data_IF_764010153578
#
_entry.id   IF_764010153578
#
_cell.length_a   1.000
_cell.length_b   1.000
_cell.length_c   1.000
_cell.angle_alpha   90.00
_cell.angle_beta   90.00
_cell.angle_gamma   90.00
#
_symmetry.space_group_name_H-M   'P 1'
#
loop_
_entity.id
_entity.type
_entity.pdbx_description
1 polymer ?
#
# COMPACT_ATOMS: atom_id res chain seq x y z
N UNK A 1 31.05 12.35 -8.95
CA UNK A 1 32.03 11.34 -8.47
C UNK A 1 31.34 10.49 -7.96
N UNK A 2 31.63 9.06 -7.65
CA UNK A 2 31.43 8.21 -6.51
C UNK A 2 32.17 8.21 -5.67
N UNK A 3 31.98 7.74 -3.90
CA UNK A 3 32.44 8.41 -3.09
C UNK A 3 32.37 7.09 -2.07
N UNK A 4 34.02 6.62 -1.49
CA UNK A 4 33.66 5.87 -0.29
C UNK A 4 34.38 6.00 0.55
N UNK A 5 34.53 5.35 1.63
CA UNK A 5 35.25 5.45 2.89
C UNK A 5 36.23 4.04 2.54
N UNK A 6 37.52 4.89 3.00
CA UNK A 6 38.85 3.94 3.02
C UNK A 6 39.52 3.98 4.31
N UNK A 7 40.44 3.39 4.21
CA UNK A 7 41.56 2.89 5.60
C UNK A 7 42.55 3.24 4.47
N UNK A 8 43.91 3.74 5.47
CA UNK A 8 45.41 3.65 4.72
C UNK A 8 45.92 2.35 5.58
N UNK A 9 46.77 1.47 4.88
CA UNK A 9 46.94 0.31 5.20
C UNK A 9 48.48 0.22 5.03
N UNK A 10 49.13 0.77 4.54
CA UNK A 10 50.62 0.76 4.27
C UNK A 10 51.10 2.36 3.80
N UNK A 11 52.46 2.95 4.21
CA UNK A 11 53.05 3.92 3.74
C UNK A 11 54.56 2.94 2.70
N UNK A 12 55.00 3.36 1.90
CA UNK A 12 55.95 3.30 1.11
C UNK A 12 57.27 4.00 0.81
N UNK A 13 57.95 3.82 0.53
CA UNK A 13 59.36 4.67 1.00
C UNK A 13 59.52 5.57 -0.76
N UNK A 14 58.60 5.33 -1.82
CA UNK A 14 57.91 6.01 -2.69
C UNK A 14 56.82 7.04 -3.05
N UNK A 15 56.97 7.45 -1.75
CA UNK A 15 55.47 8.01 -1.39
C UNK A 15 54.20 7.89 -1.97
N UNK A 16 53.75 7.24 -2.49
CA UNK A 16 52.77 6.18 -2.26
C UNK A 16 52.49 5.08 -1.10
N UNK A 17 50.83 5.09 -0.91
CA UNK A 17 50.39 4.61 0.04
C UNK A 17 49.14 3.58 -0.61
N UNK A 18 48.99 2.10 0.74
CA UNK A 18 48.09 1.47 0.16
C UNK A 18 46.77 1.74 0.61
N UNK A 19 45.43 1.64 0.51
CA UNK A 19 44.73 1.79 1.40
C UNK A 19 43.76 0.28 0.90
N UNK A 20 42.80 0.25 1.97
CA UNK A 20 41.39 -0.70 1.68
C UNK A 20 40.51 -0.35 2.05
N UNK A 21 38.78 -0.53 1.45
CA UNK A 21 37.58 0.24 1.78
C UNK A 21 37.38 -0.54 3.31
N UNK A 22 37.22 1.01 3.63
CA UNK A 22 36.57 0.68 5.65
C UNK A 22 35.88 -1.10 5.88
N UNK A 23 36.55 -1.37 6.38
CA UNK A 23 35.96 -3.05 6.54
C UNK A 23 36.37 -3.72 6.05
N UNK A 24 36.68 -3.61 5.21
CA UNK A 24 37.12 -4.48 3.84
C UNK A 24 38.20 -5.37 4.50
N UNK A 25 38.63 -6.91 4.17
CA UNK A 25 39.56 -7.83 4.39
C UNK A 25 41.91 -7.49 3.79
N UNK A 26 41.07 -6.48 2.65
CA UNK A 26 42.17 -6.76 1.62
C UNK A 26 42.51 -5.65 1.02
N UNK A 27 44.01 -5.17 0.96
CA UNK A 27 43.99 -3.98 0.26
C UNK A 27 43.39 -3.80 -1.20
N UNK A 28 42.62 -2.77 -1.68
CA UNK A 28 41.79 -2.30 -3.25
C UNK A 28 42.77 -1.90 -3.79
N UNK A 29 44.19 -0.84 -3.50
CA UNK A 29 44.59 0.02 -4.69
C UNK A 29 45.65 0.67 -3.74
N UNK A 30 46.30 1.21 -4.80
CA UNK A 30 47.63 2.61 -4.41
C UNK A 30 46.69 3.48 -4.66
N UNK A 31 47.06 4.64 -3.19
CA UNK A 31 47.42 6.23 -3.87
C UNK A 31 48.33 7.29 -3.50
N UNK A 32 48.35 8.24 -4.49
CA UNK A 32 49.51 9.34 -4.36
C UNK A 32 49.63 10.10 -2.92
N UNK A 33 50.52 10.32 -1.84
CA UNK A 33 51.01 10.46 -0.40
C UNK A 33 50.67 12.14 -0.66
N UNK A 34 50.72 12.57 -1.50
CA UNK A 34 50.50 14.07 -2.18
C UNK A 34 49.19 14.20 -1.70
N UNK A 35 48.12 13.89 -1.88
CA UNK A 35 46.67 13.72 -1.75
C UNK A 35 46.29 13.72 0.07
N UNK A 36 47.12 13.33 0.72
CA UNK A 36 47.18 12.95 2.20
C UNK A 36 46.96 14.61 2.93
N UNK A 37 45.60 14.54 3.72
CA UNK A 37 46.45 15.92 4.94
C UNK A 37 47.42 15.32 5.85
N UNK A 38 48.05 16.54 6.18
CA UNK A 38 49.87 16.90 6.73
C UNK A 38 49.22 15.92 8.09
N UNK A 39 49.95 14.68 8.04
CA UNK A 39 50.10 14.16 9.49
C UNK A 39 49.53 12.95 9.85
N UNK A 40 48.59 12.46 8.46
CA UNK A 40 48.05 11.12 7.75
C UNK A 40 49.16 9.69 8.80
N UNK A 41 48.03 9.13 9.07
CA UNK A 41 49.17 7.37 9.68
C UNK A 41 48.28 6.33 9.08
N UNK A 42 48.94 5.30 9.24
CA UNK A 42 48.33 4.33 9.02
C UNK A 42 46.97 3.74 10.01
N UNK A 43 46.18 3.00 9.33
CA UNK A 43 44.82 3.12 10.11
C UNK A 43 43.84 3.87 9.94
N UNK A 44 44.36 5.57 9.80
CA UNK A 44 43.21 6.32 9.10
C UNK A 44 42.27 6.04 8.30
N UNK A 45 40.86 6.29 8.71
CA UNK A 45 39.69 6.34 8.04
C UNK A 45 39.31 7.57 7.41
N UNK A 46 39.16 7.96 6.06
CA UNK A 46 39.14 9.21 5.16
C UNK A 46 38.41 8.52 4.43
N UNK A 47 37.48 9.81 3.57
CA UNK A 47 36.12 9.86 2.59
C UNK A 47 36.83 9.99 1.40
N UNK A 48 36.99 9.32 0.15
CA UNK A 48 38.03 9.52 -0.93
C UNK A 48 36.69 9.60 -2.06
N UNK A 49 36.80 10.70 -3.27
CA UNK A 49 35.77 10.59 -4.06
C UNK A 49 36.94 9.98 -4.93
N UNK A 50 36.39 8.87 -6.39
CA UNK A 50 37.29 7.89 -6.71
C UNK A 50 36.65 7.82 -8.30
N UNK A 51 37.56 8.07 -9.24
CA UNK A 51 37.21 7.58 -10.49
C UNK A 51 37.59 6.04 -11.01
N UNK A 52 36.69 5.39 -11.83
CA UNK A 52 36.23 4.32 -12.35
C UNK A 52 37.30 3.93 -13.71
N UNK A 53 38.68 3.71 -13.88
CA UNK A 53 39.24 3.07 -15.40
C UNK A 53 38.95 2.01 -15.69
N UNK A 54 39.90 1.47 -16.64
CA UNK A 54 39.58 0.11 -16.87
C UNK A 54 40.62 -0.19 -16.01
N UNK A 55 41.86 0.04 -15.72
CA UNK A 55 42.36 -0.86 -14.65
C UNK A 55 42.29 -0.34 -13.46
N UNK A 56 41.43 -0.15 -12.57
CA UNK A 56 40.59 -0.46 -11.17
C UNK A 56 40.31 1.38 -10.79
N UNK A 57 40.04 1.15 -9.62
CA UNK A 57 39.43 2.17 -8.57
C UNK A 57 40.52 3.31 -8.53
N UNK A 58 41.01 4.47 -8.44
CA UNK A 58 41.83 5.62 -8.37
C UNK A 58 41.14 6.38 -7.58
N UNK A 59 41.97 7.16 -6.63
CA UNK A 59 41.36 8.12 -5.47
C UNK A 59 41.84 9.63 -6.37
N UNK A 60 41.08 10.31 -6.66
CA UNK A 60 41.10 11.51 -7.50
C UNK A 60 41.32 12.92 -6.41
N UNK A 61 40.38 12.39 -5.16
CA UNK A 61 40.80 13.68 -4.15
C UNK A 61 40.51 12.99 -2.98
N UNK A 62 40.09 13.53 -1.33
CA UNK A 62 39.97 13.16 -0.29
C UNK A 62 39.60 14.62 0.27
N UNK A 63 37.90 14.01 1.11
CA UNK A 63 37.84 15.13 1.78
C UNK A 63 37.86 14.85 3.38
N UNK A 64 38.41 16.01 3.56
CA UNK A 64 39.14 15.85 5.51
C UNK A 64 37.35 16.07 5.85
N UNK A 65 37.57 15.30 6.94
CA UNK A 65 36.77 14.69 8.00
C UNK A 65 36.02 15.74 8.57
N UNK A 66 34.79 15.82 8.78
CA UNK A 66 34.13 16.88 8.97
C UNK A 66 34.43 16.23 10.48
N UNK A 67 34.65 17.54 10.65
CA UNK A 67 35.03 18.18 12.52
C UNK A 67 33.82 17.84 13.27
N UNK A 68 33.84 16.88 14.08
CA UNK A 68 32.46 15.86 14.89
C UNK A 68 32.18 17.34 16.06
N UNK A 69 30.49 17.60 15.34
CA UNK A 69 30.42 18.03 16.40
C UNK A 69 30.10 17.74 17.70
N UNK A 70 30.52 17.57 19.06
CA UNK A 70 30.59 17.44 20.04
C UNK A 70 29.23 18.02 20.88
N UNK A 71 27.87 18.26 20.08
CA UNK A 71 26.63 18.93 20.39
C UNK A 71 25.91 17.10 20.33
N UNK A 72 25.06 17.40 21.51
CA UNK A 72 23.96 16.30 20.98
C UNK A 72 23.22 16.49 20.01
N UNK A 73 22.43 15.90 18.86
CA UNK A 73 21.66 16.48 17.91
C UNK A 73 20.38 16.86 18.62
N UNK A 74 20.56 18.22 19.10
CA UNK A 74 18.92 19.12 19.28
C UNK A 74 17.93 18.92 18.33
N UNK A 75 16.66 18.25 18.55
CA UNK A 75 15.14 18.48 17.37
C UNK A 75 15.23 20.40 18.25
N UNK A 76 15.94 20.98 17.63
CA UNK A 76 14.87 22.63 17.43
C UNK A 76 13.88 22.59 17.12
N UNK A 77 12.66 22.50 18.09
CA UNK A 77 11.53 22.05 17.78
C UNK A 77 11.06 24.05 17.59
N UNK A 78 10.98 24.15 16.35
CA UNK A 78 10.33 25.53 15.60
C UNK A 78 8.74 25.50 15.69
N UNK A 79 8.68 26.04 16.85
CA UNK A 79 6.93 26.30 17.33
C UNK A 79 6.57 26.89 16.00
N UNK A 80 5.24 26.55 15.73
CA UNK A 80 4.80 27.28 14.44
C UNK A 80 4.00 28.89 14.23
N UNK A 81 4.97 29.68 15.04
CA UNK A 81 4.17 31.11 15.76
C UNK A 81 2.79 31.44 15.87
N UNK A 82 2.11 30.11 15.92
CA UNK A 82 0.14 30.60 15.75
C UNK A 82 0.29 29.89 17.35
N UNK A 83 -0.42 31.24 18.23
CA UNK A 83 -1.14 30.78 19.49
C UNK A 83 -2.08 30.21 19.58
N UNK A 84 -2.25 28.48 19.50
CA UNK A 84 -3.87 28.05 19.43
C UNK A 84 -3.42 26.96 20.82
N UNK A 85 -4.38 26.88 21.46
CA UNK A 85 -4.94 26.91 23.22
C UNK A 85 -4.64 25.46 23.03
N UNK A 86 -3.38 24.80 23.81
CA UNK A 86 -2.92 23.80 24.22
C UNK A 86 -3.73 22.73 24.59
N UNK A 87 -5.08 22.77 25.24
CA UNK A 87 -5.93 21.71 25.59
C UNK A 87 -7.19 21.92 25.23
N UNK A 88 -7.67 20.39 24.30
CA UNK A 88 -9.10 20.46 24.03
C UNK A 88 -9.57 19.65 25.38
N UNK A 89 -10.62 19.88 26.35
CA UNK A 89 -10.89 19.14 27.60
C UNK A 89 -12.08 19.02 26.86
N UNK A 90 -12.77 18.04 26.29
CA UNK A 90 -14.12 17.70 25.90
C UNK A 90 -14.87 16.64 27.09
N UNK A 91 -15.16 18.12 27.63
CA UNK A 91 -16.13 17.65 29.60
C UNK A 91 -17.32 16.68 29.00
N UNK A 92 -17.76 15.73 29.28
CA UNK A 92 -18.91 15.15 28.92
C UNK A 92 -20.35 15.57 30.25
N UNK A 93 -21.23 15.84 29.23
CA UNK A 93 -22.44 16.34 29.95
C UNK A 93 -23.01 15.63 30.69
N UNK A 94 -23.46 15.87 31.98
CA UNK A 94 -24.09 15.27 33.06
C UNK A 94 -25.35 15.40 33.11
N UNK A 95 -26.19 14.70 33.08
CA UNK A 95 -27.56 14.41 32.98
C UNK A 95 -28.76 15.06 34.03
N UNK A 96 -29.45 16.01 34.36
CA UNK A 96 -29.91 16.33 35.26
C UNK A 96 -31.84 15.88 34.58
N UNK A 97 -32.25 15.42 35.89
CA UNK A 97 -33.68 15.31 36.45
C UNK A 97 -34.36 16.37 36.60
N UNK A 98 -35.91 16.32 36.43
CA UNK A 98 -36.44 16.77 36.85
C UNK A 98 -36.87 17.87 37.84
N UNK A 99 -38.31 18.84 37.52
CA UNK A 99 -39.37 19.28 38.18
C UNK A 99 -40.07 20.15 36.71
N UNK A 100 -40.97 19.97 36.71
CA UNK A 100 -42.90 19.66 37.11
C UNK A 100 -43.57 21.46 37.37
N UNK A 101 -44.61 21.61 36.69
CA UNK A 101 -45.46 22.50 36.42
C UNK A 101 -45.32 23.14 35.01
N UNK A 102 -46.52 23.42 34.76
CA UNK A 102 -47.84 23.38 35.11
C UNK A 102 -49.26 23.13 33.82
N UNK A 103 -50.32 22.64 33.61
CA UNK A 103 -51.08 23.46 32.56
C UNK A 103 -52.12 24.42 32.75
N UNK A 104 -52.57 24.76 31.61
CA UNK A 104 -54.09 25.03 31.57
C UNK A 104 -54.11 25.20 30.13
N UNK A 105 -55.05 24.20 29.56
CA UNK A 105 -56.37 25.45 28.55
C UNK A 105 -55.36 26.30 27.24
N UNK A 106 -55.78 26.31 25.84
CA UNK A 106 -57.15 26.18 25.33
C UNK A 106 -56.78 26.59 23.87
N UNK A 107 -57.57 26.14 22.99
CA UNK A 107 -58.70 25.41 22.52
C UNK A 107 -58.67 25.39 20.96
N UNK A 108 -59.69 24.84 20.35
CA UNK A 108 -60.67 24.96 18.89
C UNK A 108 -59.97 24.65 17.43
N UNK A 109 -60.62 23.35 17.45
CA UNK A 109 -60.82 22.83 16.12
C UNK A 109 -61.88 23.92 14.98
N UNK A 110 -61.81 23.96 13.79
CA UNK A 110 -62.41 23.43 12.77
C UNK A 110 -61.79 22.47 11.58
N UNK A 111 -61.97 21.27 11.40
CA UNK A 111 -62.69 20.52 10.40
C UNK A 111 -62.63 20.75 8.74
N UNK A 112 -62.68 19.10 8.07
CA UNK A 112 -62.67 19.27 6.60
C UNK A 112 -62.01 17.71 6.68
N UNK A 113 -63.43 16.73 7.19
CA UNK A 113 -64.25 16.27 6.15
C UNK A 113 -64.16 14.74 5.15
N UNK A 114 -64.23 13.42 5.66
CA UNK A 114 -65.06 12.65 4.83
C UNK A 114 -64.33 11.97 3.89
N UNK A 115 -64.63 10.50 3.81
CA UNK A 115 -65.67 9.75 3.95
C UNK A 115 -65.73 7.84 3.81
N UNK A 116 -66.31 7.80 4.73
CA UNK A 116 -66.81 5.82 4.45
C UNK A 116 -66.30 4.83 4.53
N UNK A 117 -66.42 3.81 4.92
CA UNK A 117 -66.74 3.53 6.03
C UNK A 117 -67.98 1.60 5.64
N UNK A 118 -67.88 0.90 5.86
CA UNK A 118 -68.47 -0.26 6.34
C UNK A 118 -68.45 -1.77 7.13
N UNK A 119 -69.23 -2.27 7.74
CA UNK A 119 -69.28 -3.32 8.85
C UNK A 119 -69.26 -4.69 8.08
N UNK A 120 -68.96 -5.78 8.57
CA UNK A 120 -69.28 -6.39 10.17
C UNK A 120 -70.34 -7.99 10.17
N UNK A 121 -69.96 -8.55 11.26
CA UNK A 121 -69.94 -9.96 11.33
C UNK A 121 -69.08 -10.47 10.57
N UNK A 122 -69.00 -12.16 11.16
CA UNK A 122 -69.82 -12.58 12.50
C UNK A 122 -69.17 -14.07 13.13
N UNK A 123 -68.90 -14.60 13.85
CA UNK A 123 -69.06 -15.32 15.38
C UNK A 123 -69.23 -17.00 14.69
N UNK A 124 -68.31 -17.78 15.79
CA UNK A 124 -68.87 -19.65 15.56
C UNK A 124 -68.62 -20.83 14.63
N UNK A 125 -67.66 -21.83 15.66
CA UNK A 125 -67.80 -22.42 16.54
C UNK A 125 -69.15 -23.35 16.41
N UNK A 126 -68.84 -24.90 16.26
CA UNK A 126 -68.03 -26.21 16.56
C UNK A 126 -68.15 -27.15 15.72
N UNK A 127 -67.81 -28.11 15.58
CA UNK A 127 -66.93 -29.24 16.39
C UNK A 127 -68.04 -30.52 16.56
N UNK A 128 -67.20 -31.86 16.03
CA UNK A 128 -68.13 -32.83 16.04
C UNK A 128 -67.65 -33.88 14.56
N UNK A 129 -67.03 -35.26 14.68
CA UNK A 129 -66.72 -36.07 15.45
C UNK A 129 -67.36 -37.11 14.16
N UNK A 130 -67.13 -38.16 14.51
CA UNK A 130 -66.38 -39.61 14.27
C UNK A 130 -66.36 -40.82 14.08
N UNK A 131 -65.65 -41.51 13.13
CA UNK A 131 -65.71 -43.03 12.73
C UNK A 131 -64.54 -43.37 11.75
N UNK A 132 -63.79 -44.65 11.52
CA UNK A 132 -63.89 -45.48 12.19
C UNK A 132 -62.78 -46.73 11.65
N UNK A 133 -61.36 -46.96 12.14
CA UNK A 133 -60.76 -47.94 11.81
C UNK A 133 -60.08 -48.51 10.18
N UNK A 134 -59.10 -48.92 10.03
CA UNK A 134 -58.41 -49.74 10.61
C UNK A 134 -56.84 -50.17 10.62
N UNK A 135 -56.03 -50.75 11.19
CA UNK A 135 -54.35 -51.05 11.64
C UNK A 135 -53.48 -51.11 10.50
N UNK A 136 -52.30 -50.83 10.25
CA UNK A 136 -51.41 -51.57 10.73
C UNK A 136 -49.84 -50.94 10.73
N UNK A 137 -48.98 -51.27 11.40
CA UNK A 137 -47.49 -51.50 11.73
C UNK A 137 -46.75 -50.53 10.84
N UNK A 138 -45.59 -49.92 10.75
CA UNK A 138 -44.98 -49.71 9.59
C UNK A 138 -43.79 -48.63 10.16
N UNK A 139 -42.71 -48.91 10.40
CA UNK A 139 -41.82 -47.76 11.05
C UNK A 139 -40.70 -46.99 9.75
N UNK A 140 -40.98 -46.14 9.79
CA UNK A 140 -39.95 -44.49 9.54
C UNK A 140 -38.85 -44.96 8.55
N UNK A 141 -38.91 -44.15 7.65
CA UNK A 141 -39.22 -42.93 7.29
C UNK A 141 -37.57 -42.18 7.32
N UNK A 142 -36.93 -42.08 5.96
CA UNK A 142 -37.33 -41.62 4.27
C UNK A 142 -36.07 -40.37 4.30
N UNK A 143 -36.01 -40.68 3.45
CA UNK A 143 -35.47 -39.66 2.19
C UNK A 143 -35.58 -38.30 2.01
N UNK A 144 -34.32 -37.82 2.44
CA UNK A 144 -33.91 -36.95 1.28
C UNK A 144 -34.43 -36.08 -0.17
N UNK A 145 -35.14 -35.04 -0.13
CA UNK A 145 -34.95 -33.98 -0.85
C UNK A 145 -35.51 -32.77 -0.71
N UNK A 146 -34.73 -31.73 -1.63
CA UNK A 146 -34.78 -30.22 -1.74
C UNK A 146 -36.47 -29.98 -1.74
N UNK A 147 -36.29 -28.40 -0.81
CA UNK A 147 -37.41 -27.55 -1.69
C UNK A 147 -36.16 -26.17 -1.18
N UNK A 148 -36.80 -25.34 -2.39
CA UNK A 148 -36.01 -23.96 -2.72
C UNK A 148 -36.96 -22.88 -2.49
N UNK A 149 -36.59 -21.88 -1.68
CA UNK A 149 -36.75 -20.89 -0.41
C UNK A 149 -36.57 -19.65 -1.51
N UNK A 150 -37.23 -19.40 -2.21
CA UNK A 150 -37.04 -17.54 -3.28
C UNK A 150 -37.78 -16.36 -1.63
N UNK A 151 -36.28 -15.87 -1.25
CA UNK A 151 -36.91 -14.49 -0.55
C UNK A 151 -36.31 -13.48 -1.40
N UNK A 152 -37.19 -12.83 -2.15
CA UNK A 152 -36.75 -11.61 -3.01
C UNK A 152 -36.94 -10.61 -2.09
N UNK A 153 -36.02 -9.85 -1.49
CA UNK A 153 -36.20 -9.00 -0.61
C UNK A 153 -36.40 -7.63 -1.68
N UNK A 154 -36.51 -6.97 -1.92
CA UNK A 154 -36.97 -5.32 -2.79
C UNK A 154 -36.07 -4.22 -2.25
N UNK A 155 -34.58 -4.22 -2.91
CA UNK A 155 -34.40 -2.75 -2.59
C UNK A 155 -34.13 -2.02 -4.16
N UNK A 156 -35.12 -1.12 -4.02
CA UNK A 156 -35.11 0.18 -5.17
C UNK A 156 -34.35 0.81 -4.69
N UNK A 157 -33.44 1.77 -5.26
CA UNK A 157 -33.65 2.89 -5.31
C UNK A 157 -31.59 2.59 -4.77
N UNK A 158 -30.54 2.11 -5.78
CA UNK A 158 -29.56 3.15 -6.18
C UNK A 158 -29.47 2.61 -7.40
N UNK A 159 -29.63 3.89 -8.62
CA UNK A 159 -28.60 4.47 -9.83
C UNK A 159 -27.33 4.36 -9.74
N UNK A 160 -26.94 2.70 -10.07
CA UNK A 160 -25.62 2.34 -10.26
C UNK A 160 -25.86 2.86 -11.70
N UNK A 161 -25.10 3.97 -12.18
CA UNK A 161 -24.50 4.38 -13.34
C UNK A 161 -23.46 3.15 -13.91
N UNK A 162 -24.32 3.13 -15.52
CA UNK A 162 -23.02 1.68 -15.65
C UNK A 162 -21.85 2.61 -16.13
N UNK A 163 -20.88 2.32 -15.47
CA UNK A 163 -19.60 2.61 -14.99
C UNK A 163 -18.97 1.60 -16.60
N UNK A 164 -18.45 2.51 -17.72
CA UNK A 164 -18.22 1.71 -18.89
C UNK A 164 -16.90 0.56 -18.73
N UNK A 165 -17.33 0.01 -18.08
CA UNK A 165 -16.37 -1.58 -17.64
C UNK A 165 -15.22 -1.45 -18.87
N UNK A 166 -14.22 -0.99 -18.82
CA UNK A 166 -13.56 -0.55 -19.54
C UNK A 166 -12.61 -2.03 -19.43
N UNK A 167 -12.29 -3.33 -20.00
CA UNK A 167 -12.20 -4.31 -20.23
C UNK A 167 -10.86 -4.08 -19.67
N UNK A 168 -10.01 -3.87 -18.44
CA UNK A 168 -8.45 -4.28 -17.89
C UNK A 168 -8.42 -5.39 -17.65
N UNK A 169 -7.10 -5.73 -17.84
CA UNK A 169 -6.58 -7.36 -17.37
C UNK A 169 -6.76 -7.68 -16.08
N UNK A 170 -7.21 -8.57 -16.12
CA UNK A 170 -8.01 -9.39 -14.49
C UNK A 170 -7.25 -9.23 -13.94
N UNK A 171 -7.56 -8.83 -12.45
CA UNK A 171 -6.66 -8.41 -11.62
C UNK A 171 -5.67 -9.65 -11.02
N UNK A 172 -4.91 -9.15 -10.58
CA UNK A 172 -3.35 -10.16 -10.66
C UNK A 172 -3.99 -11.44 -9.50
N UNK A 173 -3.24 -12.32 -9.45
CA UNK A 173 -3.80 -13.53 -7.68
C UNK A 173 -2.92 -13.01 -6.55
N UNK A 174 -3.82 -13.00 -5.36
CA UNK A 174 -2.87 -12.50 -4.36
C UNK A 174 -2.69 -13.75 -3.65
N UNK A 175 -1.27 -13.61 -3.28
CA UNK A 175 -0.37 -14.69 -2.62
C UNK A 175 -1.94 -15.40 -1.66
N UNK A 176 -1.56 -17.12 -1.37
CA UNK A 176 -1.97 -17.58 -0.42
C UNK A 176 -0.98 -18.55 0.01
N UNK A 177 -0.02 -18.02 1.09
CA UNK A 177 0.51 -19.10 2.06
C UNK A 177 -0.26 -20.35 2.57
N UNK A 178 0.28 -20.84 2.74
CA UNK A 178 -0.07 -22.34 3.43
C UNK A 178 0.25 -22.05 4.88
N UNK A 179 0.30 -23.34 6.07
CA UNK A 179 0.59 -23.51 7.60
C UNK A 179 1.22 -24.07 7.75
N UNK A 180 2.34 -25.08 7.00
CA UNK A 180 2.93 -25.84 7.13
C UNK A 180 4.06 -26.00 7.92
N UNK A 181 5.37 -24.91 7.60
CA UNK A 181 6.22 -24.55 8.49
C UNK A 181 6.32 -24.39 9.63
N UNK A 182 4.90 -23.09 9.45
CA UNK A 182 4.68 -22.42 11.00
C UNK A 182 3.49 -23.32 11.88
N UNK A 183 3.10 -24.64 11.49
CA UNK A 183 2.51 -25.19 12.45
C UNK A 183 3.57 -26.18 12.75
N UNK A 184 4.59 -26.61 11.95
CA UNK A 184 6.01 -27.43 12.56
C UNK A 184 6.70 -26.64 13.64
N UNK A 185 6.98 -25.39 13.11
CA UNK A 185 7.74 -24.82 14.26
C UNK A 185 6.93 -24.67 15.66
N UNK A 186 5.72 -24.06 15.84
CA UNK A 186 4.69 -24.12 16.66
C UNK A 186 4.60 -25.32 17.77
N UNK A 187 4.92 -26.54 17.04
CA UNK A 187 4.76 -27.60 17.98
C UNK A 187 6.59 -28.15 18.21
N UNK A 188 7.00 -27.59 17.74
CA UNK A 188 8.43 -27.93 17.86
C UNK A 188 9.11 -26.88 19.31
N UNK A 189 8.20 -26.08 19.98
CA UNK A 189 8.68 -25.45 21.23
C UNK A 189 8.18 -26.27 22.12
N UNK A 190 8.79 -25.94 23.75
CA UNK A 190 7.95 -26.27 24.86
C UNK A 190 6.78 -26.47 24.44
N UNK A 191 6.36 -26.99 25.37
CA UNK A 191 4.62 -26.97 26.03
C UNK A 191 4.22 -25.79 26.47
N UNK A 192 4.86 -25.35 27.43
CA UNK A 192 4.62 -24.46 28.28
C UNK A 192 4.68 -22.66 27.62
N UNK A 193 5.32 -22.83 26.16
CA UNK A 193 5.83 -21.77 25.23
C UNK A 193 4.75 -21.90 24.00
N UNK A 194 3.95 -22.61 23.91
CA UNK A 194 2.96 -23.35 22.81
C UNK A 194 1.72 -21.99 23.08
N UNK A 195 1.89 -21.43 24.04
CA UNK A 195 0.75 -20.28 23.93
C UNK A 195 1.28 -19.10 23.82
N UNK A 196 2.24 -18.55 24.12
CA UNK A 196 3.06 -17.69 23.45
C UNK A 196 3.64 -17.73 22.04
N UNK A 197 4.14 -18.35 21.74
CA UNK A 197 4.64 -18.96 19.90
C UNK A 197 2.74 -18.32 19.31
N UNK A 198 1.52 -18.93 19.36
CA UNK A 198 0.78 -18.73 18.89
C UNK A 198 0.43 -17.55 19.03
N UNK A 199 0.62 -16.73 19.90
CA UNK A 199 -0.04 -15.22 20.27
C UNK A 199 1.17 -14.65 19.38
N UNK A 200 2.34 -14.57 19.25
CA UNK A 200 3.47 -14.59 18.50
C UNK A 200 2.97 -14.66 17.07
N UNK A 201 2.68 -15.52 16.28
CA UNK A 201 2.66 -15.95 15.45
C UNK A 201 0.94 -15.82 14.41
N UNK A 202 0.53 -14.72 15.32
CA UNK A 202 -0.38 -14.12 15.29
C UNK A 202 -0.50 -12.22 15.29
N UNK A 203 0.30 -11.85 16.22
CA UNK A 203 0.43 -10.09 16.44
C UNK A 203 1.49 -10.02 16.45
N UNK A 204 2.88 -11.25 16.56
CA UNK A 204 4.14 -10.76 17.03
C UNK A 204 4.74 -10.03 18.63
N UNK A 205 5.50 -9.63 18.72
CA UNK A 205 5.81 -9.07 19.94
C UNK A 205 4.50 -8.11 20.30
N UNK A 206 4.00 -7.23 19.56
CA UNK A 206 3.30 -6.28 19.55
C UNK A 206 2.09 -7.13 20.15
N UNK A 207 1.51 -7.83 19.69
CA UNK A 207 0.46 -8.76 20.07
C UNK A 207 0.93 -9.03 21.39
N UNK A 208 1.85 -9.90 21.59
CA UNK A 208 2.75 -10.25 23.14
C UNK A 208 1.71 -9.37 24.02
N UNK A 209 2.82 -8.15 23.94
CA UNK A 209 2.40 -7.05 24.66
C UNK A 209 1.10 -6.57 25.25
N UNK A 210 0.11 -6.26 24.01
CA UNK A 210 -1.23 -6.29 24.34
C UNK A 210 -1.86 -7.54 24.98
N UNK A 211 -1.55 -8.65 24.72
CA UNK A 211 -2.30 -9.70 25.56
C UNK A 211 -1.91 -9.68 26.93
N UNK A 212 -0.84 -9.70 26.81
CA UNK A 212 0.00 -9.21 28.88
C UNK A 212 -0.80 -8.12 29.91
N UNK A 213 -1.01 -6.97 28.49
CA UNK A 213 -1.36 -5.69 29.83
C UNK A 213 -2.77 -6.16 29.83
N UNK A 214 -3.34 -7.01 28.69
CA UNK A 214 -4.59 -7.42 29.30
C UNK A 214 -5.22 -8.31 30.38
N UNK A 215 -4.37 -9.03 30.13
CA UNK A 215 -4.16 -10.41 31.53
C UNK A 215 -4.07 -9.62 32.65
N UNK A 216 -2.69 -8.47 33.07
CA UNK A 216 -2.63 -7.64 33.81
C UNK A 216 -3.63 -6.69 34.43
N UNK A 217 -4.14 -5.78 33.50
CA UNK A 217 -5.21 -5.31 34.05
C UNK A 217 -6.86 -6.22 34.73
N UNK A 218 -6.60 -7.69 34.04
CA UNK A 218 -7.45 -8.50 34.74
C UNK A 218 -7.13 -9.27 35.68
N UNK A 219 -6.67 -9.33 36.15
CA UNK A 219 -5.51 -9.98 37.29
C UNK A 219 -5.62 -8.85 38.72
N UNK A 220 -5.24 -7.28 37.93
CA UNK A 220 -5.44 -6.67 39.22
C UNK A 220 -6.81 -6.09 39.47
N UNK A 221 -7.99 -6.22 38.79
CA UNK A 221 -9.31 -6.47 38.71
C UNK A 221 -9.96 -7.43 39.67
N UNK A 222 -9.22 -8.68 39.59
CA UNK A 222 -9.49 -9.70 40.04
C UNK A 222 -8.65 -10.31 41.60
N UNK A 223 -7.76 -8.91 42.24
CA UNK A 223 -6.73 -9.10 43.08
C UNK A 223 -5.70 -10.40 43.04
N UNK A 224 -5.73 -10.71 41.71
CA UNK A 224 -4.52 -11.32 41.79
C UNK A 224 -3.07 -10.80 41.05
N UNK A 225 -1.83 -11.47 41.50
CA UNK A 225 -0.61 -10.55 41.17
C UNK A 225 -0.32 -10.58 39.67
N UNK A 226 0.26 -9.66 39.34
CA UNK A 226 1.13 -9.42 38.35
C UNK A 226 1.93 -9.97 37.24
N UNK A 227 1.54 -10.20 36.11
CA UNK A 227 2.68 -11.16 34.91
C UNK A 227 3.61 -10.86 34.62
N UNK A 228 4.80 -10.99 35.02
CA UNK A 228 5.97 -10.22 34.79
C UNK A 228 6.08 -9.87 32.92
N UNK A 229 5.42 -9.10 32.39
CA UNK A 229 5.61 -8.64 30.96
C UNK A 229 6.95 -8.74 30.11
N UNK A 230 7.97 -8.23 31.04
CA UNK A 230 9.37 -7.59 30.27
C UNK A 230 9.96 -8.91 30.28
N UNK A 231 9.67 -10.11 30.90
CA UNK A 231 10.45 -11.36 31.11
C UNK A 231 9.79 -12.01 29.84
N UNK A 232 8.18 -11.82 29.52
CA UNK A 232 7.35 -12.57 28.78
C UNK A 232 7.88 -11.87 27.71
N UNK A 233 8.51 -10.58 27.22
CA UNK A 233 8.89 -10.50 26.15
C UNK A 233 10.14 -10.30 25.65
N UNK A 234 11.01 -10.82 26.58
CA UNK A 234 12.30 -11.44 26.28
C UNK A 234 12.13 -12.71 25.69
N UNK A 235 11.09 -13.49 26.12
CA UNK A 235 11.30 -14.82 26.00
C UNK A 235 10.58 -14.89 24.24
N UNK A 236 9.53 -14.15 24.28
CA UNK A 236 9.39 -13.87 23.15
C UNK A 236 10.51 -13.10 21.99
N UNK A 237 10.92 -12.46 22.04
CA UNK A 237 11.60 -11.95 21.10
C UNK A 237 12.86 -13.17 21.28
N UNK A 238 13.24 -13.79 22.07
CA UNK A 238 14.05 -15.17 21.78
C UNK A 238 13.50 -16.25 20.70
N UNK A 239 12.21 -16.42 20.81
CA UNK A 239 11.33 -17.31 20.34
C UNK A 239 10.52 -16.85 19.03
N UNK A 240 10.45 -15.83 18.78
CA UNK A 240 10.02 -15.65 17.36
C UNK A 240 10.82 -15.07 15.77
N UNK A 241 11.86 -15.40 16.25
CA UNK A 241 12.87 -15.02 14.80
C UNK A 241 12.32 -16.77 14.10
N UNK A 242 12.47 -17.72 14.72
CA UNK A 242 12.28 -19.14 14.30
C UNK A 242 10.86 -19.14 13.83
N UNK A 243 9.84 -18.90 14.63
CA UNK A 243 8.62 -18.60 13.91
C UNK A 243 8.03 -17.41 12.64
N UNK A 244 9.26 -16.59 12.35
CA UNK A 244 8.92 -15.55 11.81
C UNK A 244 10.17 -16.24 10.25
N UNK A 245 10.73 -16.75 10.58
CA UNK A 245 11.62 -17.58 9.38
C UNK A 245 9.91 -19.02 8.94
N UNK A 246 10.07 -19.51 10.01
CA UNK A 246 8.57 -21.08 9.20
C UNK A 246 7.49 -20.11 8.16
N UNK A 247 6.80 -19.04 9.41
CA UNK A 247 5.51 -18.43 8.42
C UNK A 247 6.57 -17.39 7.03
N UNK A 248 7.86 -17.08 6.94
CA UNK A 248 8.20 -16.87 5.19
C UNK A 248 8.27 -17.77 4.59
N UNK A 249 9.03 -19.27 5.52
CA UNK A 249 8.62 -20.20 4.04
C UNK A 249 7.60 -20.78 3.47
N UNK A 250 6.57 -20.87 4.77
CA UNK A 250 5.54 -21.04 3.70
C UNK A 250 4.62 -19.87 3.08
N UNK A 251 5.21 -18.86 3.11
CA UNK A 251 4.92 -17.66 1.96
C UNK A 251 5.68 -17.93 0.66
N UNK A 252 7.21 -18.06 0.61
CA UNK A 252 7.79 -18.47 -0.01
C UNK A 252 7.98 -19.79 -0.79
N UNK A 253 7.47 -20.84 -0.35
CA UNK A 253 7.11 -21.98 -1.64
C UNK A 253 5.96 -21.83 -2.19
N UNK A 254 4.81 -20.60 -1.57
CA UNK A 254 3.43 -20.34 -2.20
C UNK A 254 3.87 -19.14 -3.44
N UNK A 255 4.89 -18.29 -2.75
CA UNK A 255 5.11 -17.80 -4.10
C UNK A 255 5.88 -18.02 -5.27
N UNK A 256 7.03 -19.15 -4.76
CA UNK A 256 7.46 -20.37 -6.40
C UNK A 256 6.33 -20.99 -6.99
N UNK A 257 5.77 -21.33 -5.79
CA UNK A 257 4.42 -22.29 -6.82
C UNK A 257 3.58 -21.58 -7.38
N UNK A 258 3.32 -20.17 -6.99
CA UNK A 258 2.24 -19.36 -7.49
C UNK A 258 3.51 -18.29 -8.86
N UNK A 259 4.40 -18.16 -9.57
CA UNK A 259 5.66 -17.46 -9.50
C UNK A 259 5.04 -16.68 -11.11
N UNK A 260 4.35 -17.58 -11.99
CA UNK A 260 3.75 -16.65 -12.87
C UNK A 260 2.49 -15.65 -12.62
N UNK A 261 1.60 -16.16 -11.96
CA UNK A 261 0.24 -16.06 -11.22
C UNK A 261 0.20 -14.87 -10.15
N UNK A 262 0.56 -15.04 -9.64
CA UNK A 262 0.89 -14.03 -8.23
C UNK A 262 1.14 -12.80 -8.31
N UNK A 263 0.42 -11.60 -7.96
CA UNK A 263 0.75 -9.97 -7.83
C UNK A 263 2.48 -9.79 -8.03
N UNK A 264 2.99 -9.36 -8.79
CA UNK A 264 4.33 -8.49 -8.28
C UNK A 264 4.89 -8.10 -7.07
N UNK A 265 4.22 -7.10 -6.79
CA UNK A 265 3.90 -6.58 -5.52
C UNK A 265 4.00 -7.74 -4.19
N UNK A 266 2.86 -8.46 -4.23
CA UNK A 266 3.31 -9.91 -3.39
C UNK A 266 4.88 -10.43 -3.17
N UNK A 267 5.11 -10.99 -4.49
CA UNK A 267 6.11 -11.68 -4.93
C UNK A 267 7.25 -10.32 -4.07
N UNK A 268 7.27 -9.30 -4.57
CA UNK A 268 8.38 -8.14 -3.98
C UNK A 268 8.36 -7.90 -2.15
N UNK A 269 7.03 -8.13 -1.78
CA UNK A 269 7.00 -8.27 -0.67
C UNK A 269 7.46 -9.57 0.11
N UNK A 270 7.59 -10.61 -0.45
CA UNK A 270 8.32 -12.08 0.13
C UNK A 270 9.71 -12.14 -0.03
N UNK A 271 10.40 -11.37 -1.20
CA UNK A 271 11.40 -11.00 -1.50
C UNK A 271 12.12 -10.20 -0.62
N UNK A 272 11.70 -9.12 0.09
CA UNK A 272 12.36 -8.09 0.44
C UNK A 272 11.93 -8.65 2.02
N UNK A 273 11.35 -9.29 2.26
CA UNK A 273 10.87 -10.53 3.69
C UNK A 273 12.07 -11.04 4.15
N UNK A 274 13.11 -11.92 2.69
CA UNK A 274 13.92 -12.93 3.20
C UNK A 274 14.92 -12.25 3.63
N UNK A 275 15.40 -10.90 3.45
CA UNK A 275 16.65 -10.62 4.17
C UNK A 275 17.15 -10.62 5.54
N UNK A 276 15.48 -10.57 6.49
CA UNK A 276 15.88 -10.67 7.72
C UNK A 276 15.14 -12.72 8.45
N UNK A 277 14.34 -12.66 7.93
CA UNK A 277 13.71 -14.38 7.91
C UNK A 277 14.31 -15.58 7.15
N UNK A 278 15.49 -15.11 6.15
CA UNK A 278 15.77 -17.06 5.57
C UNK A 278 17.19 -16.43 6.56
N UNK A 279 17.13 -17.41 7.50
CA UNK A 279 18.20 -18.04 8.26
C UNK A 279 18.84 -19.32 8.20
N UNK A 280 18.46 -20.22 7.81
CA UNK A 280 18.67 -22.01 7.18
C UNK A 280 19.10 -21.73 6.00
N UNK A 281 20.40 -22.66 5.58
CA UNK A 281 20.49 -22.88 4.29
C UNK A 281 19.46 -22.84 3.13
N UNK A 282 18.56 -23.90 3.36
CA UNK A 282 17.09 -23.81 3.04
C UNK A 282 16.86 -23.22 2.33
N UNK A 283 16.81 -21.97 3.24
CA UNK A 283 15.71 -20.96 3.61
C UNK A 283 16.33 -19.72 2.71
N UNK A 284 17.85 -19.73 2.05
CA UNK A 284 18.68 -19.07 1.62
C UNK A 284 18.49 -19.26 0.23
N UNK A 285 18.75 -20.30 0.07
CA UNK A 285 18.84 -21.04 -1.09
C UNK A 285 17.08 -20.57 -1.80
N UNK A 286 16.29 -20.84 -1.26
CA UNK A 286 14.76 -20.54 -1.29
C UNK A 286 14.67 -19.11 -1.94
N UNK A 287 15.35 -17.88 -0.95
CA UNK A 287 15.49 -16.64 -1.33
C UNK A 287 16.11 -16.23 -2.69
N UNK A 288 17.50 -17.28 -2.87
CA UNK A 288 18.32 -17.13 -3.82
C UNK A 288 17.17 -17.34 -5.31
N UNK A 289 16.55 -17.93 -5.22
CA UNK A 289 15.71 -18.67 -6.57
C UNK A 289 14.76 -17.73 -6.43
N UNK A 290 14.16 -17.52 -5.53
CA UNK A 290 12.72 -16.28 -5.29
C UNK A 290 13.46 -14.64 -6.10
N UNK A 291 14.70 -14.35 -6.21
CA UNK A 291 14.89 -12.72 -6.32
C UNK A 291 15.29 -13.40 -7.94
N UNK A 292 15.97 -14.37 -8.33
CA UNK A 292 16.37 -15.28 -9.83
C UNK A 292 14.68 -14.74 -10.60
N UNK A 293 13.89 -15.92 -10.18
CA UNK A 293 12.60 -15.99 -10.81
C UNK A 293 11.96 -14.73 -10.86
N UNK A 294 11.75 -13.91 -9.78
CA UNK A 294 11.55 -12.44 -10.01
C UNK A 294 11.80 -11.58 -11.20
N UNK A 295 13.14 -11.40 -11.12
CA UNK A 295 14.00 -10.38 -11.93
C UNK A 295 13.38 -11.18 -13.49
N UNK A 296 13.94 -12.39 -13.78
CA UNK A 296 13.05 -13.26 -14.81
C UNK A 296 11.70 -12.54 -14.98
N UNK A 297 10.95 -12.78 -14.39
CA UNK A 297 9.68 -12.76 -14.68
C UNK A 297 9.70 -11.05 -14.93
N UNK A 298 10.11 -9.93 -13.83
CA UNK A 298 9.79 -8.90 -14.22
C UNK A 298 10.38 -8.36 -15.96
N UNK A 299 11.03 -8.66 -16.03
CA UNK A 299 11.98 -8.24 -17.41
C UNK A 299 11.19 -8.90 -18.62
N UNK A 300 10.50 -9.70 -18.01
CA UNK A 300 9.27 -10.26 -19.36
C UNK A 300 8.81 -9.62 -19.30
N UNK A 301 8.16 -9.47 -18.48
CA UNK A 301 6.56 -8.45 -18.14
C UNK A 301 6.65 -7.68 -18.81
N UNK A 302 7.98 -6.19 -18.54
CA UNK A 302 8.66 -5.09 -19.11
C UNK A 302 8.69 -5.49 -20.61
N UNK A 303 9.36 -6.39 -21.05
CA UNK A 303 9.34 -6.92 -22.41
C UNK A 303 7.88 -6.55 -22.82
N UNK A 304 7.05 -7.37 -22.42
CA UNK A 304 5.49 -7.31 -22.99
C UNK A 304 4.73 -6.20 -22.78
N UNK A 305 5.29 -5.05 -22.10
CA UNK A 305 4.81 -3.90 -21.42
C UNK A 305 4.81 -2.86 -22.74
N UNK A 306 6.42 -3.10 -22.96
CA UNK A 306 6.94 -2.32 -24.00
C UNK A 306 6.52 -2.75 -25.26
N UNK A 307 6.27 -4.17 -25.62
CA UNK A 307 5.65 -4.33 -26.80
C UNK A 307 4.17 -3.90 -26.89
N UNK A 308 3.47 -4.48 -26.09
CA UNK A 308 2.05 -3.93 -25.97
C UNK A 308 1.60 -1.91 -25.91
N UNK A 309 2.95 -1.57 -25.72
CA UNK A 309 2.76 0.34 -25.76
C UNK A 309 2.96 0.48 -27.36
N UNK A 310 3.77 -0.20 -27.87
CA UNK A 310 4.59 0.12 -29.15
C UNK A 310 3.33 -0.23 -30.49
N UNK A 311 3.07 -1.34 -30.26
CA UNK A 311 1.60 -2.23 -31.25
C UNK A 311 0.05 -1.50 -30.88
N UNK A 312 -0.09 -0.90 -29.61
CA UNK A 312 -0.40 0.06 -29.70
C UNK A 312 -0.82 1.31 -29.59
N UNK A 313 0.42 1.80 -29.86
CA UNK A 313 0.89 2.90 -30.97
C UNK A 313 0.67 2.68 -32.26
N UNK A 314 1.55 1.94 -32.56
CA UNK A 314 1.48 1.45 -33.97
C UNK A 314 -0.03 0.86 -35.05
N UNK A 315 -1.33 0.74 -33.48
CA UNK A 315 -2.40 0.55 -34.19
C UNK A 315 -3.24 2.13 -33.85
N UNK A 316 -2.92 3.02 -33.71
CA UNK A 316 -3.08 4.88 -33.81
C UNK A 316 -3.99 5.04 -32.19
N UNK A 317 -4.25 3.64 -31.64
CA UNK A 317 -5.08 3.86 -29.96
C UNK A 317 -4.34 4.88 -29.15
N UNK A 318 -3.86 6.29 -29.60
CA UNK A 318 -2.99 6.72 -28.98
C UNK A 318 -3.55 7.01 -27.50
N UNK A 319 -4.61 6.98 -27.03
CA UNK A 319 -5.34 7.12 -25.80
C UNK A 319 -4.74 6.10 -25.13
N UNK A 320 -4.94 5.21 -25.57
CA UNK A 320 -4.35 3.83 -24.59
C UNK A 320 -3.05 3.73 -24.65
N UNK A 321 -2.70 3.85 -25.81
CA UNK A 321 -0.93 3.84 -25.43
C UNK A 321 -0.19 4.91 -24.02
N UNK A 322 -1.13 6.36 -24.10
CA UNK A 322 -0.61 7.03 -23.48
C UNK A 322 -1.24 6.42 -21.74
N UNK A 323 -2.05 5.56 -21.57
CA UNK A 323 -2.63 5.48 -20.05
C UNK A 323 -1.98 3.70 -20.09
N UNK A 324 -1.37 3.30 -20.98
CA UNK A 324 -0.66 1.89 -20.79
C UNK A 324 0.63 2.51 -20.41
N UNK A 325 1.30 3.54 -21.24
CA UNK A 325 2.78 3.86 -20.68
C UNK A 325 2.97 4.63 -19.29
N UNK A 326 1.57 4.93 -18.48
CA UNK A 326 1.97 5.14 -17.50
C UNK A 326 1.88 4.52 -15.94
N UNK A 327 1.85 2.88 -16.85
CA UNK A 327 1.71 1.46 -15.74
C UNK A 327 3.02 0.72 -16.35
N UNK A 328 4.30 1.07 -15.78
CA UNK A 328 5.30 0.01 -15.99
C UNK A 328 5.16 -0.89 -14.93
N UNK A 329 5.58 -2.51 -15.26
CA UNK A 329 5.54 -3.24 -14.40
C UNK A 329 6.78 -3.44 -13.24
N UNK A 330 7.58 -2.52 -13.43
CA UNK A 330 8.62 -1.81 -12.97
C UNK A 330 8.48 -0.38 -12.26
N UNK A 331 8.21 0.45 -11.11
CA UNK A 331 8.24 1.37 -10.33
C UNK A 331 9.52 2.44 -11.08
N UNK A 332 9.54 3.60 -11.89
CA UNK A 332 10.72 3.83 -12.65
C UNK A 332 11.41 3.00 -13.48
N UNK A 333 11.04 2.55 -13.54
CA UNK A 333 11.42 1.87 -15.60
C UNK A 333 10.63 2.64 -16.55
N UNK A 334 12.17 3.38 -17.14
CA UNK A 334 11.77 4.48 -18.54
C UNK A 334 11.35 3.71 -19.65
N UNK A 335 10.28 4.21 -20.14
CA UNK A 335 10.58 3.68 -21.53
C UNK A 335 11.60 4.25 -22.15
N UNK A 336 12.31 3.69 -23.49
CA UNK A 336 13.73 4.15 -23.88
C UNK A 336 13.27 5.57 -24.96
N UNK A 337 14.03 6.57 -25.23
CA UNK A 337 13.94 7.38 -25.80
C UNK A 337 13.17 7.84 -27.00
N UNK A 338 13.33 6.74 -27.77
CA UNK A 338 12.86 6.64 -29.49
C UNK A 338 10.95 6.89 -29.43
N UNK A 339 10.83 5.69 -28.24
CA UNK A 339 9.22 5.27 -28.16
C UNK A 339 8.92 6.63 -26.97
N UNK A 340 9.33 7.11 -26.29
CA UNK A 340 9.09 8.04 -25.46
C UNK A 340 8.78 9.54 -26.94
N UNK A 341 9.72 9.46 -28.03
CA UNK A 341 9.91 10.55 -28.93
C UNK A 341 8.55 10.45 -29.80
N UNK A 342 8.39 9.44 -30.16
CA UNK A 342 6.90 8.88 -30.92
C UNK A 342 5.53 8.86 -30.38
N UNK A 343 5.57 9.04 -29.40
CA UNK A 343 4.70 8.98 -27.97
C UNK A 343 3.80 10.25 -27.91
N UNK A 344 5.36 11.23 -28.01
CA UNK A 344 5.09 12.94 -28.06
C UNK A 344 4.60 13.20 -28.87
N UNK A 345 4.74 12.84 -30.23
CA UNK A 345 5.15 13.18 -31.74
C UNK A 345 3.30 12.68 -31.96
N UNK A 346 2.72 11.15 -31.89
CA UNK A 346 1.49 10.96 -31.90
C UNK A 346 1.00 11.90 -31.14
N UNK A 347 0.91 12.49 -29.55
CA UNK A 347 0.15 13.27 -29.12
C UNK A 347 -0.07 14.13 -29.44
N UNK A 348 1.24 15.26 -30.12
CA UNK A 348 0.61 16.31 -30.06
C UNK A 348 -0.16 16.47 -31.73
N UNK A 349 0.43 15.30 -32.69
CA UNK A 349 -0.41 15.01 -34.06
C UNK A 349 -1.66 14.81 -33.70
N UNK A 350 -2.49 14.58 -32.34
CA UNK A 350 -3.44 14.24 -31.69
C UNK A 350 -4.27 15.37 -31.65
N UNK A 351 -3.33 16.06 -30.93
CA UNK A 351 -4.34 17.62 -30.28
C UNK A 351 -3.89 18.82 -31.23
N UNK A 352 -5.05 18.38 -31.91
CA UNK A 352 -5.52 19.65 -33.14
C UNK A 352 -6.37 20.75 -32.65
N UNK A 353 -6.81 21.85 -33.35
CA UNK A 353 -8.35 22.87 -33.47
C UNK A 353 -9.10 21.98 -34.09
N UNK A 354 -8.90 21.02 -35.22
CA UNK A 354 -10.07 20.24 -35.91
C UNK A 354 -11.17 19.41 -34.93
N UNK A 355 -10.54 18.29 -33.45
CA UNK A 355 -10.89 17.49 -33.32
C UNK A 355 -11.80 17.96 -32.15
N UNK A 356 -12.82 16.87 -31.65
CA UNK A 356 -13.94 17.95 -31.18
C UNK A 356 -13.06 17.86 -29.61
N UNK A 357 -14.22 18.69 -28.51
CA UNK A 357 -13.29 19.43 -27.73
C UNK A 357 -13.73 17.97 -26.08
N UNK A 358 -13.96 16.86 -26.22
CA UNK A 358 -14.26 15.90 -25.31
C UNK A 358 -13.21 15.10 -25.70
N UNK A 359 -12.88 14.98 -27.09
CA UNK A 359 -11.84 14.00 -27.62
C UNK A 359 -10.53 14.85 -27.16
N UNK A 360 -10.06 15.72 -27.11
CA UNK A 360 -9.26 17.13 -26.46
C UNK A 360 -8.82 16.78 -25.29
N UNK A 361 -9.98 16.81 -24.50
CA UNK A 361 -10.06 17.25 -22.92
C UNK A 361 -9.60 14.77 -22.76
N UNK A 362 -9.86 14.13 -23.30
CA UNK A 362 -9.86 12.66 -23.28
C UNK A 362 -8.39 12.21 -23.13
N UNK A 363 -7.94 13.18 -24.00
CA UNK A 363 -6.33 12.87 -24.76
C UNK A 363 -5.31 13.62 -23.62
N UNK A 364 -5.68 15.14 -22.97
CA UNK A 364 -4.86 15.27 -22.38
C UNK A 364 -4.93 14.72 -20.64
N UNK A 365 -6.07 14.09 -20.19
CA UNK A 365 -6.27 13.11 -19.26
C UNK A 365 -4.90 11.94 -19.45
N UNK A 366 -4.86 11.54 -20.64
CA UNK A 366 -4.43 10.44 -20.85
C UNK A 366 -2.74 11.19 -20.76
N UNK A 367 -2.73 12.11 -21.24
CA UNK A 367 -0.93 12.48 -21.36
C UNK A 367 -0.33 13.31 -20.07
N UNK A 368 -1.37 13.54 -19.16
CA UNK A 368 -0.87 14.09 -18.24
C UNK A 368 -0.83 12.63 -16.85
N UNK A 369 -0.73 11.86 -17.09
CA UNK A 369 -0.74 10.97 -16.57
C UNK A 369 0.98 9.96 -16.59
N UNK A 370 0.73 10.04 -18.28
CA UNK A 370 2.18 9.34 -19.16
C UNK A 370 3.65 10.38 -19.05
N UNK A 371 4.20 9.32 -19.03
CA UNK A 371 6.00 10.04 -18.81
C UNK A 371 6.07 11.29 -20.11
N UNK A 372 5.36 11.10 -21.04
CA UNK A 372 5.56 12.41 -21.90
C UNK A 372 4.77 13.70 -22.17
N UNK A 373 4.08 13.82 -20.45
CA UNK A 373 3.09 14.85 -20.39
C UNK A 373 4.50 16.56 -20.28
N UNK A 374 5.50 16.64 -20.21
CA UNK A 374 6.45 18.02 -20.30
C UNK A 374 7.03 17.71 -21.71
N UNK A 375 6.73 17.00 -22.67
CA UNK A 375 7.33 16.73 -24.37
C UNK A 375 6.21 17.04 -25.13
N UNK A 376 4.67 16.92 -24.83
CA UNK A 376 3.36 17.65 -25.55
C UNK A 376 3.64 18.69 -26.03
N UNK A 377 3.20 19.49 -26.71
CA UNK A 377 3.06 20.48 -27.74
C UNK A 377 1.71 20.44 -28.35
N UNK A 378 0.26 20.57 -28.48
CA UNK A 378 -0.34 20.70 -29.31
C UNK A 378 -0.20 21.43 -30.47
N UNK A 379 -0.52 20.56 -31.45
CA UNK A 379 -0.13 21.10 -32.81
C UNK A 379 -1.52 22.50 -33.20
N UNK A 380 -2.30 22.08 -32.42
CA UNK A 380 -3.79 23.37 -32.55
C UNK A 380 -4.31 23.15 -31.38
N UNK A 381 -4.69 24.63 -30.61
CA UNK A 381 -5.68 24.84 -29.54
C UNK A 381 -7.19 24.77 -30.12
N UNK A 382 -8.37 24.56 -29.14
CA UNK A 382 -9.86 25.12 -29.74
C UNK A 382 -9.89 26.73 -30.00
N UNK A 383 -10.28 27.14 -31.15
CA UNK A 383 -10.57 28.72 -31.27
C UNK A 383 -11.97 29.26 -29.56
N UNK A 384 -12.58 28.52 -29.59
CA UNK A 384 -13.64 28.87 -28.56
C UNK A 384 -13.56 27.51 -27.32
N UNK A 385 -12.42 27.25 -26.68
CA UNK A 385 -12.60 26.36 -25.78
C UNK A 385 -13.79 26.31 -24.76
N UNK A 386 -14.50 25.62 -24.68
CA UNK A 386 -16.08 25.43 -23.57
C UNK A 386 -15.46 24.88 -22.30
N UNK A 387 -15.99 25.48 -21.27
CA UNK A 387 -16.46 25.36 -19.69
C UNK A 387 -15.51 23.88 -19.01
N UNK A 388 -16.36 23.03 -20.01
CA UNK A 388 -15.76 21.32 -19.80
C UNK A 388 -14.17 21.61 -20.18
N UNK A 389 -13.67 21.55 -20.74
CA UNK A 389 -12.31 21.40 -21.47
C UNK A 389 -11.86 22.11 -20.41
N UNK A 390 -11.90 23.50 -19.99
CA UNK A 390 -10.76 23.97 -19.25
C UNK A 390 -11.01 23.73 -17.91
N UNK A 391 -11.65 23.05 -16.96
CA UNK A 391 -12.01 22.22 -16.38
C UNK A 391 -11.62 21.12 -16.24
N UNK A 392 -11.16 20.15 -16.99
CA UNK A 392 -10.04 19.40 -17.27
C UNK A 392 -8.57 19.88 -17.19
N UNK A 393 -8.09 21.03 -17.94
CA UNK A 393 -7.15 21.55 -17.93
C UNK A 393 -6.58 22.06 -16.90
N UNK A 394 -7.48 22.28 -16.64
CA UNK A 394 -7.01 23.10 -14.76
C UNK A 394 -6.74 21.90 -13.83
N UNK A 395 -7.35 21.02 -13.92
CA UNK A 395 -7.35 19.72 -13.41
C UNK A 395 -6.22 19.49 -13.08
N UNK A 396 -5.67 18.99 -14.53
CA UNK A 396 -4.73 18.44 -15.59
C UNK A 396 -3.15 19.60 -15.23
N UNK A 397 -3.38 20.36 -14.81
CA UNK A 397 -2.49 21.72 -15.15
C UNK A 397 -1.20 21.86 -14.24
N UNK A 398 -1.24 21.39 -13.01
CA UNK A 398 0.40 21.24 -12.50
C UNK A 398 1.03 19.55 -13.38
N UNK A 399 0.62 18.94 -13.93
CA UNK A 399 1.11 17.80 -14.92
C UNK A 399 1.79 18.15 -16.25
N UNK A 400 0.56 19.38 -16.44
CA UNK A 400 0.81 19.71 -18.05
C UNK A 400 0.75 20.99 -18.00
N UNK A 401 2.16 21.68 -17.85
CA UNK A 401 2.28 23.47 -17.14
C UNK A 401 2.12 24.16 -18.56
N UNK A 402 3.05 23.81 -19.44
CA UNK A 402 2.95 24.74 -20.73
C UNK A 402 1.39 24.56 -21.07
N UNK A 403 1.13 23.35 -21.65
CA UNK A 403 -0.09 22.91 -21.71
C UNK A 403 -1.14 24.14 -21.30
N UNK A 404 -1.37 23.99 -19.91
CA UNK A 404 -2.38 24.67 -19.46
C UNK A 404 -1.70 26.58 -19.61
N UNK A 405 -0.44 26.57 -19.42
CA UNK A 405 -0.58 28.17 -20.07
C UNK A 405 -0.67 28.56 -21.58
N UNK A 406 -0.74 27.76 -22.65
CA UNK A 406 -1.58 27.94 -24.18
C UNK A 406 -2.85 28.16 -23.87
N UNK A 407 -3.74 27.61 -22.70
CA UNK A 407 -5.07 28.30 -22.47
C UNK A 407 -5.16 28.99 -21.15
N UNK A 408 -4.20 30.20 -21.33
CA UNK A 408 -4.51 30.98 -20.03
C UNK A 408 -4.24 30.66 -18.98
N UNK A 409 -4.23 29.71 -18.40
CA UNK A 409 -4.54 28.87 -17.07
C UNK A 409 -2.97 28.93 -16.54
N UNK A 410 -3.08 29.37 -14.98
CA UNK A 410 -1.49 29.40 -14.77
C UNK A 410 -1.61 27.80 -13.52
N UNK A 411 -0.80 26.98 -13.85
CA UNK A 411 -0.68 25.91 -13.06
C UNK A 411 -1.27 26.14 -11.37
N UNK A 412 -1.83 25.16 -11.35
CA UNK A 412 -2.37 25.48 -9.89
C UNK A 412 -2.68 24.02 -8.71
N UNK A 413 -1.89 23.77 -7.18
CA UNK A 413 -2.26 22.47 -6.69
C UNK A 413 -3.92 22.04 -6.71
N UNK A 414 -4.44 21.10 -7.06
CA UNK A 414 -5.82 20.89 -7.10
C UNK A 414 -6.61 21.23 -6.50
N UNK A 415 -7.45 21.64 -6.12
CA UNK A 415 -8.72 21.87 -5.24
C UNK A 415 -9.34 20.70 -4.87
N UNK A 416 -8.04 19.58 -3.81
CA UNK A 416 -8.41 18.55 -2.81
C UNK A 416 -10.09 18.20 -2.69
N UNK A 417 -11.07 17.77 -3.02
CA UNK A 417 -11.95 17.50 -2.98
C UNK A 417 -12.45 16.84 -1.50
N UNK A 418 -12.91 17.97 -0.68
CA UNK A 418 -12.91 17.58 0.78
C UNK A 418 -13.65 16.36 1.24
N UNK A 419 -13.23 14.96 0.92
CA UNK A 419 -14.07 13.72 1.04
C UNK A 419 -14.85 13.92 2.29
N UNK A 420 -16.14 13.42 2.06
CA UNK A 420 -17.25 13.50 3.76
C UNK A 420 -16.64 13.07 4.59
N UNK A 421 -16.06 13.82 5.82
CA UNK A 421 -16.15 12.69 7.09
C UNK A 421 -16.80 11.92 7.19
N UNK A 422 -16.48 10.45 7.22
CA UNK A 422 -17.13 9.25 7.75
C UNK A 422 -17.65 9.50 9.20
N UNK A 423 -18.90 9.37 9.15
CA UNK A 423 -19.17 9.80 10.75
C UNK A 423 -18.42 8.35 11.75
N UNK A 424 -17.69 8.75 12.83
CA UNK A 424 -17.28 7.82 13.92
C UNK A 424 -18.85 7.06 14.36
N UNK A 425 -18.89 6.41 14.43
CA UNK A 425 -19.63 5.23 15.19
C UNK A 425 -19.10 5.17 16.48
N UNK A 426 -19.91 5.72 17.59
CA UNK A 426 -19.26 5.36 19.13
C UNK A 426 -20.03 4.16 19.73
#
# INVERSE_FOLDING_TARGET
MPRIEIELTSSRDDGSWTWRAAGAREPRGTLDGSLLPTGAAVGDQLRAETEQFLDGLEITALLLPKAGSDQPDLLEILGSGRNEPQVITTLAKKGRSGRKGESPHSDDKPRGRRRDGKDGKGRRKERGERSQSTRSDGETGSSNKKKESSRRRSRKGATASPSTATEGPPKPKRLRPRRKHRKAALAALPEELHLIGQILARGGIPGLRDTVEAQNKAALEAGEPEIPTSLLVQLGERIYPSLRTADWHDRAEAALTGIAEVDLRDLRSVVVASDTAARSDETRELAGKLREELATRVDREHTEWMNEVRSTLDSGRIVRALRLSSRPPKAGAPLPPAELDRLAEAANASLTSQISQDRWATIIDAVALSPVHLRVVPEGLPAEPAEELLEVVRRVSMNVPDVASSFGIKPAPTRRSRRPRRPTAF
#
